data_IF_674360414723
#
_entry.id   IF_674360414723
#
_cell.length_a   1.000
_cell.length_b   1.000
_cell.length_c   1.000
_cell.angle_alpha   90.00
_cell.angle_beta   90.00
_cell.angle_gamma   90.00
#
_symmetry.space_group_name_H-M   'P 1'
#
loop_
_entity.id
_entity.type
_entity.pdbx_description
1 polymer ?
#
# COMPACT_ATOMS: atom_id res chain seq x y z
N UNK A 1 -1.44 -18.61 7.94
CA UNK A 1 -0.62 -17.84 8.76
C UNK A 1 -1.58 -17.69 10.06
N UNK A 2 -1.27 -17.61 11.13
CA UNK A 2 -1.28 -17.19 12.39
C UNK A 2 -1.79 -15.89 12.62
N UNK A 3 -2.58 -14.53 12.54
CA UNK A 3 -2.21 -13.21 13.19
C UNK A 3 -2.26 -13.39 14.66
N UNK A 4 -1.41 -12.27 15.52
CA UNK A 4 -1.33 -12.67 16.89
C UNK A 4 -2.28 -11.11 17.22
N UNK A 5 -2.69 -10.35 16.30
CA UNK A 5 -3.73 -9.48 16.77
C UNK A 5 -4.49 -9.27 15.70
N UNK A 6 -5.67 -8.65 15.49
CA UNK A 6 -6.42 -7.57 14.84
C UNK A 6 -6.53 -6.28 15.26
N UNK A 7 -6.71 -5.43 14.02
CA UNK A 7 -6.89 -3.75 13.82
C UNK A 7 -7.95 -3.78 12.96
N UNK A 8 -8.96 -2.44 14.05
CA UNK A 8 -10.49 -2.01 13.49
C UNK A 8 -10.38 -0.60 13.57
N UNK A 9 -9.10 -0.07 13.82
CA UNK A 9 -9.30 1.11 13.52
C UNK A 9 -7.26 1.86 13.82
N UNK A 10 -6.99 3.42 13.74
CA UNK A 10 -6.25 3.83 13.52
C UNK A 10 -5.67 3.33 14.99
N UNK A 11 -6.20 4.26 15.85
CA UNK A 11 -6.65 4.36 17.34
C UNK A 11 -6.19 3.03 18.08
N UNK A 12 -6.70 1.96 17.51
CA UNK A 12 -6.46 0.60 18.07
C UNK A 12 -5.45 0.37 18.31
N UNK A 13 -4.83 0.77 16.63
CA UNK A 13 -3.35 0.21 16.04
C UNK A 13 -2.03 1.20 17.21
N UNK A 14 -2.29 2.82 17.01
CA UNK A 14 -1.60 3.55 17.94
C UNK A 14 -1.51 2.71 19.07
N UNK A 15 -2.33 2.27 19.80
CA UNK A 15 -2.45 1.45 21.23
C UNK A 15 -1.54 0.18 21.51
N UNK A 16 -1.59 -1.05 20.55
CA UNK A 16 -1.04 -1.44 20.40
C UNK A 16 0.85 -1.28 20.04
N UNK A 17 0.54 -0.37 19.59
CA UNK A 17 2.31 -0.14 18.93
C UNK A 17 3.00 0.46 19.87
N UNK A 18 2.27 1.21 21.35
CA UNK A 18 3.11 1.84 22.08
C UNK A 18 3.85 1.12 22.76
N UNK A 19 3.41 -0.14 23.02
CA UNK A 19 4.32 -0.86 24.47
C UNK A 19 5.91 -1.28 23.30
N UNK A 20 5.46 -1.31 22.14
CA UNK A 20 6.93 -1.73 21.11
C UNK A 20 7.34 -0.78 20.93
N UNK A 21 7.14 0.53 20.72
CA UNK A 21 7.64 2.05 20.32
C UNK A 21 8.22 2.07 21.64
N UNK A 22 8.01 2.21 22.94
CA UNK A 22 8.53 2.74 24.58
C UNK A 22 9.62 1.35 24.75
N UNK A 23 9.78 0.19 24.36
CA UNK A 23 11.26 -0.45 24.55
C UNK A 23 12.04 -0.60 22.91
N UNK A 24 11.90 -0.42 22.24
CA UNK A 24 12.87 -0.78 20.89
C UNK A 24 12.94 0.11 20.12
N UNK A 25 14.26 0.52 19.84
CA UNK A 25 14.28 2.17 18.65
C UNK A 25 14.69 1.43 17.09
N UNK A 26 14.66 0.13 16.92
CA UNK A 26 14.69 -0.56 15.98
C UNK A 26 13.66 -1.31 15.64
N UNK A 27 12.45 -0.99 14.97
CA UNK A 27 11.25 -1.69 14.26
C UNK A 27 10.92 -1.45 12.82
N UNK A 28 11.08 -2.50 12.18
CA UNK A 28 10.67 -2.70 11.13
C UNK A 28 8.86 -3.02 10.50
N UNK A 29 8.88 -2.90 9.80
CA UNK A 29 7.23 -3.01 9.22
C UNK A 29 6.91 -3.23 7.98
N UNK A 30 6.03 -3.96 7.58
CA UNK A 30 5.76 -4.46 6.45
C UNK A 30 4.65 -4.47 5.97
N UNK A 31 3.51 -3.90 5.05
CA UNK A 31 2.23 -3.97 5.12
C UNK A 31 2.09 -5.06 3.30
N UNK A 32 0.82 -5.97 3.85
CA UNK A 32 0.58 -6.72 2.48
C UNK A 32 -1.00 -6.50 2.39
N UNK A 33 -1.87 -6.21 1.48
CA UNK A 33 -2.95 -6.13 0.96
C UNK A 33 -3.64 -7.25 1.24
N UNK A 34 -2.86 -8.59 0.85
CA UNK A 34 -3.88 -10.13 1.34
C UNK A 34 -2.84 -10.78 1.67
N UNK A 35 -3.48 -11.91 2.40
CA UNK A 35 -2.14 -13.09 2.69
C UNK A 35 -1.52 -13.72 1.37
N UNK A 36 -0.40 -13.12 1.12
CA UNK A 36 0.87 -14.28 0.05
C UNK A 36 1.18 -15.08 1.03
N UNK A 37 1.77 -16.06 0.04
CA UNK A 37 1.93 -17.38 0.70
C UNK A 37 3.86 -17.22 1.25
N UNK A 38 3.92 -16.24 0.19
CA UNK A 38 5.73 -16.22 0.35
C UNK A 38 5.83 -14.78 0.69
N UNK A 39 6.95 -14.12 1.62
CA UNK A 39 7.39 -12.71 1.38
C UNK A 39 9.00 -12.78 0.71
N UNK A 40 8.39 -12.77 -0.92
CA UNK A 40 9.57 -12.82 -2.02
C UNK A 40 9.74 -11.33 -2.39
N UNK A 41 11.09 -11.17 -3.11
CA UNK A 41 11.20 -10.64 -3.67
C UNK A 41 10.73 -10.71 -5.11
N UNK A 42 10.94 -9.32 -5.90
CA UNK A 42 10.42 -9.71 -7.57
C UNK A 42 11.55 -10.71 -7.97
N UNK A 43 12.54 -10.79 -7.67
CA UNK A 43 12.96 -11.46 -8.50
C UNK A 43 12.88 -13.32 -8.83
N UNK A 44 12.52 -13.42 -7.38
CA UNK A 44 11.57 -14.99 -7.62
C UNK A 44 10.19 -15.18 -7.98
N UNK A 45 9.95 -13.88 -8.55
CA UNK A 45 8.81 -14.26 -9.66
C UNK A 45 8.41 -15.14 -10.58
N UNK A 46 9.58 -15.07 -11.18
CA UNK A 46 10.21 -15.91 -12.26
C UNK A 46 11.36 -16.21 -11.92
N UNK A 47 11.82 -17.46 -12.91
CA UNK A 47 12.83 -18.53 -12.33
C UNK A 47 14.46 -18.07 -13.27
N UNK A 48 13.83 -16.89 -14.61
CA UNK A 48 15.10 -16.38 -15.30
C UNK A 48 15.35 -15.33 -14.96
N UNK A 49 15.14 -14.50 -14.03
CA UNK A 49 15.63 -13.31 -13.35
C UNK A 49 16.32 -13.48 -12.69
N UNK A 50 16.28 -14.49 -11.96
CA UNK A 50 17.58 -14.27 -10.41
C UNK A 50 18.79 -15.13 -11.32
N UNK A 51 18.25 -16.20 -11.73
CA UNK A 51 19.73 -16.36 -12.76
C UNK A 51 20.28 -15.43 -14.13
N UNK A 52 20.03 -14.28 -14.09
CA UNK A 52 19.91 -13.11 -15.25
C UNK A 52 20.11 -11.91 -14.33
N UNK A 53 20.38 -12.04 -13.17
CA UNK A 53 20.30 -10.59 -11.85
C UNK A 53 21.33 -10.01 -12.30
N UNK A 54 22.73 -10.33 -12.42
CA UNK A 54 24.13 -9.56 -12.71
C UNK A 54 23.65 -9.14 -14.47
N UNK A 55 22.83 -9.93 -15.47
CA UNK A 55 22.81 -9.26 -16.92
C UNK A 55 22.26 -8.19 -16.42
N UNK A 56 21.01 -8.48 -16.08
CA UNK A 56 19.63 -7.32 -15.78
C UNK A 56 20.55 -6.07 -14.99
N UNK A 57 21.05 -6.04 -14.20
CA UNK A 57 21.58 -4.89 -13.46
C UNK A 57 22.84 -4.22 -14.64
N UNK A 58 23.77 -5.39 -15.51
CA UNK A 58 24.32 -4.49 -16.53
C UNK A 58 24.01 -3.82 -17.61
N UNK A 59 22.93 -4.50 -18.07
CA UNK A 59 22.27 -4.27 -19.39
C UNK A 59 21.40 -2.43 -19.36
N UNK A 60 21.17 -2.30 -17.71
CA UNK A 60 20.08 -1.18 -17.31
C UNK A 60 21.56 -0.47 -17.02
N UNK A 61 22.54 -0.58 -16.44
CA UNK A 61 23.98 0.59 -16.58
C UNK A 61 24.16 0.62 -17.89
N UNK A 62 24.23 0.33 -18.78
CA UNK A 62 24.74 0.88 -20.41
C UNK A 62 23.73 1.57 -20.69
N UNK A 63 22.10 1.10 -20.64
CA UNK A 63 20.99 2.01 -21.12
C UNK A 63 21.04 3.56 -20.42
N UNK A 64 21.01 3.18 -19.44
CA UNK A 64 20.86 4.71 -18.07
C UNK A 64 21.54 5.08 -17.10
N UNK A 65 23.08 4.50 -17.38
CA UNK A 65 23.94 4.75 -16.56
C UNK A 65 24.41 6.32 -16.02
N UNK A 66 23.56 6.96 -16.88
CA UNK A 66 24.47 8.72 -16.87
C UNK A 66 22.99 8.88 -15.57
N UNK A 67 21.31 8.45 -15.83
CA UNK A 67 20.46 8.01 -14.68
C UNK A 67 20.87 8.00 -13.13
N UNK A 68 21.41 6.96 -13.40
CA UNK A 68 22.07 6.32 -12.32
C UNK A 68 23.09 6.76 -11.66
N UNK A 69 23.69 7.34 -11.86
CA UNK A 69 25.42 7.73 -11.72
C UNK A 69 25.13 8.77 -10.08
N UNK A 70 23.93 9.40 -9.73
CA UNK A 70 24.14 9.58 -8.23
C UNK A 70 23.70 8.84 -7.29
N UNK A 71 23.42 7.65 -7.49
CA UNK A 71 22.55 6.53 -6.92
C UNK A 71 24.25 6.09 -5.89
N UNK A 72 23.64 5.94 -4.69
CA UNK A 72 24.79 5.54 -3.09
C UNK A 72 25.13 4.03 -4.02
N UNK A 73 26.31 4.03 -4.43
CA UNK A 73 26.65 2.35 -4.38
C UNK A 73 26.25 1.19 -5.73
N UNK A 74 26.03 0.08 -5.43
CA UNK A 74 25.44 -1.09 -5.36
C UNK A 74 23.52 -0.90 -5.03
N UNK A 75 23.87 -0.94 -3.82
CA UNK A 75 22.84 -0.52 -2.94
C UNK A 75 21.46 0.46 -3.80
N UNK A 76 21.73 1.66 -3.71
CA UNK A 76 21.27 2.75 -4.88
C UNK A 76 20.94 2.42 -5.84
N UNK A 77 21.20 1.49 -6.46
CA UNK A 77 21.44 1.42 -7.64
C UNK A 77 19.96 0.36 -7.74
N UNK A 78 20.57 -1.53 -7.24
CA UNK A 78 19.49 -1.96 -7.28
C UNK A 78 17.82 -1.16 -6.73
N UNK A 79 18.23 -0.15 -5.35
CA UNK A 79 16.56 0.87 -5.18
C UNK A 79 16.05 1.13 -6.56
N UNK A 80 16.87 2.04 -7.35
CA UNK A 80 16.52 2.99 -8.39
C UNK A 80 16.40 1.65 -9.55
N UNK A 81 16.29 0.35 -9.58
CA UNK A 81 16.08 -0.54 -10.67
C UNK A 81 14.61 -1.02 -10.11
N UNK A 82 14.92 -1.59 -9.01
CA UNK A 82 13.39 -2.01 -8.04
C UNK A 82 11.98 -0.67 -8.59
N UNK A 83 12.58 0.71 -8.46
CA UNK A 83 11.65 1.84 -8.50
C UNK A 83 11.19 1.64 -10.36
N UNK A 84 12.09 1.25 -10.69
CA UNK A 84 11.79 1.10 -12.63
C UNK A 84 11.12 -0.34 -12.41
N UNK A 85 10.68 -1.05 -12.11
CA UNK A 85 9.96 -2.32 -12.05
C UNK A 85 11.12 -3.17 -12.60
N UNK A 86 12.23 -3.04 -12.39
CA UNK A 86 13.43 -4.29 -12.78
C UNK A 86 13.25 -5.19 -11.70
N UNK A 87 13.15 -6.39 -12.19
CA UNK A 87 13.45 -7.43 -10.41
C UNK A 87 14.89 -7.06 -9.77
N UNK A 88 15.15 -7.56 -8.38
CA UNK A 88 15.79 -7.33 -7.66
C UNK A 88 15.53 -8.26 -6.51
N UNK A 89 16.44 -8.62 -5.97
CA UNK A 89 16.50 -9.25 -4.20
C UNK A 89 16.04 -8.30 -2.96
N UNK A 90 15.89 -6.63 -3.34
CA UNK A 90 15.52 -5.90 -2.29
C UNK A 90 14.34 -6.28 -1.98
N UNK A 91 13.75 -6.55 -0.57
CA UNK A 91 12.00 -6.08 -0.17
C UNK A 91 11.64 -5.01 0.43
N UNK A 92 10.72 -4.22 -0.41
CA UNK A 92 10.22 -3.00 0.88
C UNK A 92 10.06 -3.52 2.09
N UNK A 93 10.72 -2.54 2.88
CA UNK A 93 10.04 -2.21 4.52
C UNK A 93 10.25 -1.08 4.67
N UNK A 94 9.22 -0.49 5.68
CA UNK A 94 9.34 0.78 5.85
C UNK A 94 9.86 1.13 7.78
N UNK A 95 10.16 1.73 8.07
CA UNK A 95 10.27 2.23 9.87
C UNK A 95 8.73 3.02 10.29
N UNK A 96 8.05 3.51 9.23
CA UNK A 96 6.57 3.77 9.78
C UNK A 96 5.39 2.74 9.86
N UNK A 97 5.18 2.41 10.65
CA UNK A 97 3.74 1.62 11.22
C UNK A 97 2.69 2.41 10.07
N UNK A 98 2.47 3.18 10.09
CA UNK A 98 0.97 4.12 9.33
C UNK A 98 1.79 3.65 7.94
N UNK A 99 2.73 3.75 7.31
CA UNK A 99 2.82 3.39 5.85
C UNK A 99 2.64 2.07 5.51
N UNK A 100 2.97 1.07 6.66
CA UNK A 100 2.92 -0.26 6.47
C UNK A 100 1.35 -0.56 6.98
N UNK A 101 1.14 0.13 7.22
CA UNK A 101 -1.10 -0.07 7.94
C UNK A 101 -1.46 0.61 6.57
N UNK A 102 -1.26 1.69 5.97
CA UNK A 102 -1.92 1.97 4.43
C UNK A 102 -1.19 1.23 3.19
N UNK A 103 -0.57 0.67 3.56
CA UNK A 103 0.10 -0.63 2.39
C UNK A 103 -1.40 -2.24 2.43
N UNK A 104 -1.45 -2.29 3.78
CA UNK A 104 -2.00 -3.34 4.35
C UNK A 104 -3.60 -3.13 4.02
N UNK A 105 -3.89 -2.03 3.77
CA UNK A 105 -5.28 -1.49 3.40
C UNK A 105 -5.12 -0.64 1.82
N UNK A 106 -4.27 -0.90 1.25
CA UNK A 106 -4.33 -0.22 -0.02
C UNK A 106 -5.38 -1.05 -1.33
N UNK A 107 -5.92 -0.11 -2.32
CA UNK A 107 -7.48 -0.38 -3.31
C UNK A 107 -6.29 -1.01 -4.28
N UNK A 108 -6.29 -2.26 -3.92
CA UNK A 108 -5.48 -2.78 -5.63
C UNK A 108 -6.48 -3.92 -6.33
N UNK A 109 -7.80 -3.34 -6.77
CA UNK A 109 -8.26 -3.96 -7.77
C UNK A 109 -9.45 -4.31 -7.24
N UNK A 110 -8.79 -6.19 -7.21
CA UNK A 110 -9.91 -7.41 -6.54
C UNK A 110 -9.35 -7.58 -4.97
N UNK A 111 -8.68 -6.93 -4.46
CA UNK A 111 -8.08 -7.56 -3.27
C UNK A 111 -8.85 -6.94 -2.31
N UNK A 112 -9.72 -5.84 -2.14
CA UNK A 112 -10.35 -5.27 -1.42
C UNK A 112 -11.41 -5.92 -0.19
N UNK A 113 -11.77 -7.24 -0.72
CA UNK A 113 -12.72 -8.40 0.15
C UNK A 113 -11.83 -8.95 0.51
N UNK A 114 -10.30 -9.02 0.85
CA UNK A 114 -9.38 -10.10 1.15
C UNK A 114 -8.90 -9.15 2.71
N UNK A 115 -8.49 -9.74 3.67
CA UNK A 115 -7.65 -9.13 4.93
C UNK A 115 -6.72 -8.96 4.10
N UNK A 116 -5.89 -7.76 5.37
CA UNK A 116 -4.78 -7.11 4.71
C UNK A 116 -3.89 -7.66 6.18
N UNK A 117 -2.34 -7.80 6.35
CA UNK A 117 -1.73 -7.81 7.08
C UNK A 117 -0.27 -6.84 7.40
N UNK A 118 -0.16 -6.49 8.59
CA UNK A 118 1.30 -5.89 8.96
C UNK A 118 1.97 -6.60 9.94
N UNK A 119 3.41 -6.88 8.95
CA UNK A 119 3.76 -7.54 9.78
C UNK A 119 5.45 -6.48 10.72
N UNK A 120 5.57 -7.25 12.06
CA UNK A 120 6.78 -6.04 12.53
C UNK A 120 7.51 -7.01 13.09
N UNK A 121 9.11 -6.59 12.75
CA UNK A 121 9.90 -6.97 13.25
C UNK A 121 10.84 -6.14 13.72
N UNK A 122 11.78 -6.74 14.90
CA UNK A 122 12.74 -5.92 15.75
C UNK A 122 13.95 -6.64 15.56
N UNK A 123 15.07 -5.58 14.77
CA UNK A 123 16.06 -6.22 14.63
C UNK A 123 17.02 -5.04 14.48
N UNK A 124 18.34 -5.60 14.65
CA UNK A 124 19.12 -4.58 14.47
C UNK A 124 20.02 -4.50 12.66
N UNK A 125 19.53 -3.47 12.44
CA UNK A 125 19.46 -3.12 10.70
C UNK A 125 20.85 -2.75 10.64
N UNK A 126 21.35 -2.82 9.73
CA UNK A 126 22.89 -2.43 9.27
C UNK A 126 22.95 -0.76 8.20
N UNK A 127 23.80 -0.12 8.80
CA UNK A 127 23.77 1.00 7.71
C UNK A 127 23.71 0.71 6.40
N UNK A 128 23.46 1.60 5.63
CA UNK A 128 23.88 1.40 3.92
C UNK A 128 25.15 1.73 3.67
N UNK A 129 26.33 2.14 4.30
CA UNK A 129 27.84 2.49 4.14
C UNK A 129 28.56 1.06 4.81
N UNK A 130 27.69 0.17 5.49
CA UNK A 130 28.50 -0.71 6.05
C UNK A 130 28.92 -1.82 5.02
N UNK A 131 30.16 -2.44 5.34
CA UNK A 131 30.75 -3.50 4.56
C UNK A 131 29.67 -4.60 3.82
N UNK A 132 29.06 -4.76 5.03
CA UNK A 132 27.99 -5.93 4.68
C UNK A 132 27.31 -6.02 3.93
N UNK A 133 26.13 -4.51 4.04
CA UNK A 133 25.67 -4.09 2.68
C UNK A 133 26.49 -3.94 1.56
N UNK A 134 27.34 -3.60 1.64
CA UNK A 134 28.13 -2.91 0.28
C UNK A 134 27.94 -4.51 -0.80
N UNK A 135 28.82 -5.57 0.15
CA UNK A 135 29.49 -6.82 -0.28
C UNK A 135 27.93 -7.50 -0.83
N UNK A 136 26.94 -7.54 0.04
CA UNK A 136 25.56 -8.24 -0.67
C UNK A 136 24.95 -7.59 -1.60
N UNK A 137 25.04 -5.93 -1.70
CA UNK A 137 24.55 -5.57 -3.25
C UNK A 137 25.54 -5.35 -4.11
N UNK A 138 26.90 -5.72 -4.01
CA UNK A 138 27.74 -5.74 -4.97
C UNK A 138 27.44 -7.23 -5.70
N UNK A 139 27.38 -8.37 -4.70
CA UNK A 139 27.34 -9.79 -5.15
C UNK A 139 26.28 -9.71 -5.80
N UNK A 140 24.99 -9.29 -5.79
CA UNK A 140 23.51 -8.85 -6.26
C UNK A 140 23.97 -8.46 -7.93
N UNK A 141 24.95 -7.29 -8.04
CA UNK A 141 25.50 -6.67 -9.67
C UNK A 141 26.14 -7.29 -9.87
N UNK A 142 27.03 -7.93 -9.28
CA UNK A 142 28.03 -8.72 -10.32
C UNK A 142 28.13 -10.10 -9.37
N UNK A 143 27.24 -10.95 -9.76
CA UNK A 143 27.14 -12.76 -9.04
C UNK A 143 28.02 -13.67 -9.90
N UNK A 144 29.25 -13.17 -10.89
CA UNK A 144 30.18 -13.78 -11.45
C UNK A 144 31.77 -13.40 -10.55
N UNK A 145 31.85 -12.56 -9.75
CA UNK A 145 32.73 -12.04 -8.73
C UNK A 145 33.54 -13.43 -7.89
N UNK A 146 34.21 -13.49 -7.78
CA UNK A 146 34.85 -14.47 -6.68
C UNK A 146 34.93 -13.67 -5.19
N UNK A 147 35.11 -14.51 -4.48
CA UNK A 147 35.21 -13.86 -3.09
C UNK A 147 36.36 -13.19 -2.72
N UNK A 148 37.56 -13.34 -3.44
CA UNK A 148 38.98 -12.44 -3.95
C UNK A 148 38.52 -11.54 -4.47
N UNK A 149 38.25 -11.12 -5.43
CA UNK A 149 37.39 -10.15 -5.98
C UNK A 149 36.87 -8.99 -5.37
N UNK A 150 35.36 -9.83 -4.68
CA UNK A 150 34.80 -8.59 -3.75
C UNK A 150 36.06 -8.58 -2.75
N UNK A 151 36.54 -8.68 -2.09
CA UNK A 151 37.47 -8.52 -0.77
C UNK A 151 38.22 -7.34 -1.00
N UNK A 152 38.85 -7.47 -2.65
CA UNK A 152 39.38 -6.47 -2.71
C UNK A 152 38.89 -5.46 -3.53
N UNK A 153 37.62 -5.26 -3.86
CA UNK A 153 36.85 -3.82 -4.09
C UNK A 153 36.25 -3.78 -2.66
N UNK A 154 36.01 -4.32 -1.48
CA UNK A 154 35.84 -4.17 -0.50
C UNK A 154 36.66 -3.06 -0.05
N UNK A 155 38.23 -3.39 0.30
CA UNK A 155 39.34 -2.76 0.56
C UNK A 155 39.26 -1.90 -0.61
N UNK A 156 39.11 -1.04 -1.40
CA UNK A 156 39.48 -0.28 -2.54
C UNK A 156 38.38 0.54 -2.15
N UNK A 157 37.05 0.05 -1.66
CA UNK A 157 36.32 1.27 -1.43
C UNK A 157 36.00 1.96 -0.42
N UNK A 158 36.39 0.55 1.33
CA UNK A 158 35.71 0.91 2.27
C UNK A 158 37.03 1.10 2.82
N UNK A 159 38.51 0.97 2.79
CA UNK A 159 39.46 0.40 3.50
C UNK A 159 39.26 -0.54 4.91
N UNK A 160 38.41 -1.51 4.44
CA UNK A 160 38.12 -2.50 5.63
C UNK A 160 38.68 -3.83 5.17
N UNK A 161 39.84 -4.52 5.18
CA UNK A 161 39.92 -5.93 5.19
C UNK A 161 39.04 -6.94 5.57
N UNK A 162 38.40 -7.81 4.41
CA UNK A 162 38.03 -9.25 4.61
C UNK A 162 38.15 -10.42 3.96
N UNK A 163 38.61 -11.51 5.21
CA UNK A 163 38.77 -12.50 4.47
C UNK A 163 37.51 -13.40 3.78
N UNK A 164 38.31 -14.36 2.72
CA UNK A 164 37.46 -15.03 1.80
C UNK A 164 36.06 -15.65 2.68
N UNK A 165 36.11 -16.44 4.15
CA UNK A 165 35.15 -16.71 4.23
C UNK A 165 34.72 -15.86 5.17
N UNK A 166 34.99 -14.81 5.11
CA UNK A 166 33.90 -13.44 5.82
C UNK A 166 33.10 -13.32 4.87
N UNK A 167 33.19 -12.89 3.46
CA UNK A 167 32.43 -12.36 2.44
C UNK A 167 31.59 -13.28 1.79
N UNK A 168 31.73 -14.71 2.11
CA UNK A 168 30.91 -16.59 1.82
C UNK A 168 30.24 -16.10 3.00
N UNK A 169 30.23 -16.19 4.24
CA UNK A 169 29.43 -15.85 5.57
C UNK A 169 28.36 -14.41 5.06
N UNK A 170 28.83 -13.48 4.75
CA UNK A 170 27.97 -12.23 4.38
C UNK A 170 26.97 -12.19 3.54
N UNK A 171 27.59 -13.12 2.22
CA UNK A 171 26.71 -13.59 1.32
C UNK A 171 25.87 -14.31 0.89
N UNK A 172 25.65 -15.38 2.50
CA UNK A 172 24.43 -16.17 2.64
C UNK A 172 24.22 -15.62 4.27
N UNK A 173 23.73 -14.21 4.36
CA UNK A 173 23.16 -13.40 5.64
C UNK A 173 22.42 -12.60 5.07
N UNK A 174 21.27 -12.74 4.91
CA UNK A 174 20.03 -11.69 4.29
C UNK A 174 20.40 -10.54 5.76
N UNK A 175 19.81 -9.27 5.15
CA UNK A 175 20.11 -8.32 6.00
C UNK A 175 18.93 -7.27 6.25
N UNK A 176 18.61 -6.21 7.00
CA UNK A 176 17.72 -4.97 7.29
C UNK A 176 18.55 -4.34 6.53
N UNK A 177 18.65 -3.40 6.00
CA UNK A 177 19.39 -1.72 6.02
C UNK A 177 18.53 -1.14 6.42
N UNK A 178 18.89 -0.04 7.18
CA UNK A 178 18.61 1.21 7.91
C UNK A 178 18.21 2.37 7.06
N UNK A 179 17.16 2.76 7.17
CA UNK A 179 17.01 4.04 6.55
C UNK A 179 17.69 5.11 6.26
N UNK A 180 18.00 5.57 5.38
CA UNK A 180 19.02 6.59 4.97
C UNK A 180 19.02 7.00 3.43
N UNK A 181 19.54 8.57 4.27
CA UNK A 181 19.12 9.77 3.16
C UNK A 181 19.95 9.39 1.65
N UNK A 182 20.83 8.62 1.75
CA UNK A 182 21.64 7.98 0.39
C UNK A 182 21.04 7.36 -0.47
N UNK A 183 19.93 6.56 0.46
CA UNK A 183 19.37 5.65 -0.55
C UNK A 183 18.28 5.92 -1.29
N UNK A 184 17.65 7.39 -0.89
CA UNK A 184 16.75 8.38 -1.46
C UNK A 184 17.06 9.04 -2.27
N UNK A 185 18.25 9.30 -2.76
CA UNK A 185 18.87 10.14 -3.86
C UNK A 185 17.79 10.12 -5.18
N UNK A 186 17.09 10.77 -6.14
CA UNK A 186 16.65 10.32 -6.92
C UNK A 186 15.32 9.55 -6.87
N UNK A 187 15.33 9.05 -5.65
CA UNK A 187 13.75 8.55 -5.32
C UNK A 187 12.92 8.93 -4.69
N UNK A 188 11.74 9.53 -4.62
CA UNK A 188 10.70 10.57 -4.09
C UNK A 188 9.92 9.39 -3.13
N UNK A 189 9.61 8.23 -3.52
CA UNK A 189 8.88 7.15 -2.82
C UNK A 189 9.43 6.66 -2.08
N UNK A 190 10.93 6.47 -1.58
CA UNK A 190 11.44 6.17 -1.08
C UNK A 190 11.33 7.01 0.72
N UNK A 191 11.61 7.91 0.09
CA UNK A 191 11.59 9.26 0.84
C UNK A 191 10.15 9.24 1.60
N UNK A 192 9.33 9.09 1.17
CA UNK A 192 7.74 9.60 1.66
C UNK A 192 7.09 8.10 2.03
N UNK A 193 7.50 7.16 1.50
CA UNK A 193 7.51 5.85 2.22
C UNK A 193 7.91 5.41 3.66
N UNK A 194 9.07 6.50 3.92
CA UNK A 194 10.00 6.12 5.06
C UNK A 194 10.43 4.84 4.86
N UNK A 195 10.92 4.00 3.63
CA UNK A 195 11.84 3.20 3.39
C UNK A 195 12.58 2.27 3.64
N UNK A 196 12.90 1.43 3.80
CA UNK A 196 14.45 0.51 3.52
C UNK A 196 13.92 -0.73 2.70
N UNK A 197 15.08 -1.12 2.95
CA UNK A 197 14.62 -2.62 2.36
C UNK A 197 15.61 -3.89 3.91
N UNK A 198 14.95 -5.01 3.01
CA UNK A 198 15.54 -6.55 3.74
C UNK A 198 16.12 -6.55 2.25
N UNK A 199 17.42 -7.14 2.13
CA UNK A 199 18.29 -8.08 1.24
C UNK A 199 18.17 -9.57 1.44
N UNK A 200 17.84 -10.16 0.57
CA UNK A 200 17.51 -11.46 0.52
C UNK A 200 19.39 -11.90 0.31
N UNK A 201 19.60 -13.18 0.87
CA UNK A 201 21.56 -13.58 0.61
C UNK A 201 21.13 -14.73 0.10
N UNK A 202 22.17 -15.55 -0.60
CA UNK A 202 22.44 -16.67 -1.20
C UNK A 202 21.70 -17.50 -0.12
N UNK A 203 21.04 -18.65 -0.68
CA UNK A 203 20.79 -20.21 0.01
C UNK A 203 22.24 -20.91 -0.29
N UNK A 204 22.25 -22.29 0.31
CA UNK A 204 22.90 -23.24 -0.01
C UNK A 204 22.80 -23.88 -1.59
N UNK A 205 21.41 -23.31 -1.67
CA UNK A 205 20.84 -24.22 -3.13
C UNK A 205 20.55 -23.61 -4.40
N UNK A 206 21.07 -22.43 -4.16
CA UNK A 206 20.85 -21.96 -5.13
C UNK A 206 19.80 -20.61 -5.66
N UNK A 207 18.86 -20.58 -4.86
CA UNK A 207 18.14 -20.07 -3.94
C UNK A 207 18.59 -18.32 -2.95
N UNK A 208 17.28 -18.18 -2.68
CA UNK A 208 17.49 -16.62 -1.70
C UNK A 208 16.72 -16.93 -0.69
N UNK A 209 17.74 -16.53 0.72
CA UNK A 209 16.86 -16.53 1.76
C UNK A 209 16.57 -15.36 2.02
N UNK A 210 14.65 -15.31 2.18
CA UNK A 210 13.86 -14.60 2.10
C UNK A 210 13.71 -13.76 3.34
N UNK A 211 12.62 -12.84 3.14
CA UNK A 211 11.91 -12.23 4.74
C UNK A 211 11.19 -13.56 5.47
N UNK A 212 10.51 -14.49 5.04
CA UNK A 212 9.57 -15.65 5.12
C UNK A 212 11.09 -16.63 6.50
N UNK A 213 12.14 -16.02 6.26
CA UNK A 213 13.43 -17.02 7.13
C UNK A 213 13.07 -16.55 8.81
N UNK A 214 12.73 -15.51 8.52
CA UNK A 214 12.77 -14.01 9.78
C UNK A 214 11.16 -14.30 10.32
N UNK A 215 11.17 -14.85 11.16
CA UNK A 215 9.80 -14.68 12.14
C UNK A 215 9.98 -13.22 12.29
N UNK A 216 8.64 -12.62 12.12
CA UNK A 216 7.85 -11.36 13.07
C UNK A 216 7.84 -11.30 14.18
N UNK A 217 7.86 -10.54 15.20
CA UNK A 217 7.77 -10.25 16.26
C UNK A 217 5.90 -10.62 16.55
N UNK A 218 5.26 -9.74 15.83
CA UNK A 218 3.63 -9.20 15.86
C UNK A 218 3.44 -9.80 13.84
N UNK A 219 2.21 -10.05 14.03
CA UNK A 219 1.30 -10.14 13.16
C UNK A 219 -0.07 -9.56 13.11
N UNK A 220 -0.18 -8.40 12.71
CA UNK A 220 -1.64 -7.93 13.11
C UNK A 220 -2.20 -8.03 11.67
N UNK A 221 -3.36 -8.25 11.59
CA UNK A 221 -4.95 -8.79 10.92
C UNK A 221 -6.12 -7.44 10.47
N UNK A 222 -6.02 -7.15 9.28
CA UNK A 222 -6.49 -5.66 9.25
C UNK A 222 -8.01 -6.68 8.38
N UNK A 223 -8.84 -7.07 8.82
CA UNK A 223 -10.09 -7.00 8.53
C UNK A 223 -10.50 -6.65 6.91
N UNK A 224 -11.16 -6.92 6.16
CA UNK A 224 -11.36 -6.45 4.57
C UNK A 224 -12.53 -4.95 4.99
N UNK A 225 -13.06 -5.36 6.03
CA UNK A 225 -14.40 -4.74 6.09
C UNK A 225 -13.87 -3.03 7.30
N UNK A 226 -12.94 -3.19 7.49
CA UNK A 226 -12.16 -1.78 8.47
C UNK A 226 -11.06 -1.05 7.58
N UNK A 227 -10.61 -1.96 6.24
CA UNK A 227 -9.39 -1.20 5.47
C UNK A 227 -10.14 0.17 4.77
N UNK A 228 -11.33 0.41 4.38
CA UNK A 228 -11.94 1.63 3.76
C UNK A 228 -11.59 2.68 5.07
N UNK A 229 -12.45 2.42 6.08
CA UNK A 229 -12.23 3.02 7.40
C UNK A 229 -11.31 3.67 7.56
N UNK A 230 -9.88 2.44 7.68
CA UNK A 230 -8.19 2.50 8.69
C UNK A 230 -7.59 3.63 7.20
N UNK A 231 -8.18 3.42 5.79
CA UNK A 231 -7.50 5.10 5.36
C UNK A 231 -7.97 6.08 5.48
N UNK A 232 -9.28 6.25 5.92
CA UNK A 232 -10.09 7.30 5.72
C UNK A 232 -9.00 7.97 6.75
N UNK A 233 -9.39 7.39 8.04
CA UNK A 233 -8.65 7.77 9.32
C UNK A 233 -6.65 8.27 9.00
N UNK A 234 -6.21 7.58 8.01
CA UNK A 234 -4.71 7.32 7.84
C UNK A 234 -4.67 8.82 7.07
N UNK A 235 -6.04 9.12 6.49
CA UNK A 235 -5.52 10.49 5.31
C UNK A 235 -5.81 11.45 6.58
N UNK A 236 -6.98 11.64 6.65
CA UNK A 236 -7.75 12.45 7.83
C UNK A 236 -6.53 13.44 9.02
N UNK A 237 -5.92 12.07 9.79
CA UNK A 237 -5.21 12.22 10.98
C UNK A 237 -3.95 12.26 10.61
N UNK A 238 -3.08 11.21 9.86
CA UNK A 238 -1.87 11.38 9.46
C UNK A 238 -1.54 11.85 8.08
N UNK A 239 -2.08 12.22 7.28
CA UNK A 239 -2.46 12.66 6.30
C UNK A 239 -1.50 11.51 5.27
N UNK A 240 -1.59 10.27 5.44
CA UNK A 240 -1.20 9.78 4.43
C UNK A 240 -2.12 8.94 3.69
N UNK A 241 -1.84 9.60 2.42
CA UNK A 241 -3.14 8.96 1.19
C UNK A 241 -2.31 8.52 0.12
N UNK A 242 -2.76 7.97 -1.04
CA UNK A 242 -1.93 7.95 -2.03
C UNK A 242 -1.33 8.67 -2.72
N UNK A 243 -1.18 10.13 -2.64
CA UNK A 243 -0.99 11.01 -2.71
C UNK A 243 0.89 11.32 -2.39
N UNK A 244 0.67 11.22 -1.28
CA UNK A 244 2.07 11.21 -0.04
C UNK A 244 2.86 9.68 -0.30
N UNK A 245 1.85 8.57 -0.16
CA UNK A 245 2.79 7.24 -0.71
C UNK A 245 3.28 7.24 -2.10
N UNK A 246 2.79 7.56 -3.23
CA UNK A 246 3.19 8.10 -4.24
C UNK A 246 3.24 9.25 -4.88
N UNK A 247 4.39 9.78 -4.48
CA UNK A 247 4.33 11.42 -4.84
C UNK A 247 4.66 11.45 -6.36
N UNK A 248 5.03 10.57 -7.14
CA UNK A 248 4.82 11.30 -8.85
C UNK A 248 3.40 11.77 -9.61
N UNK A 249 3.72 12.41 -9.95
CA UNK A 249 3.03 13.49 -10.64
C UNK A 249 1.60 12.93 -11.38
N UNK A 250 1.44 11.67 -12.08
CA UNK A 250 0.45 10.61 -12.59
C UNK A 250 0.10 10.45 -11.32
N UNK A 251 0.53 9.80 -10.05
CA UNK A 251 -0.12 9.46 -9.09
C UNK A 251 -1.13 10.17 -8.73
N UNK A 252 -0.73 12.10 -8.30
CA UNK A 252 -1.27 12.85 -8.19
C UNK A 252 -2.84 12.99 -9.06
N UNK A 253 -2.56 13.09 -10.46
CA UNK A 253 -3.21 13.32 -10.89
C UNK A 253 -4.20 12.19 -11.38
N UNK A 254 -4.14 11.14 -11.09
CA UNK A 254 -5.34 10.11 -10.51
C UNK A 254 -6.22 10.33 -9.26
N UNK A 255 -5.53 10.27 -8.52
CA UNK A 255 -6.09 10.39 -7.42
C UNK A 255 -7.03 11.93 -7.34
N UNK A 256 -7.01 13.08 -7.88
CA UNK A 256 -7.44 14.07 -8.38
C UNK A 256 -8.62 13.90 -8.96
N UNK A 257 -8.62 13.12 -10.18
CA UNK A 257 -9.62 12.45 -10.79
C UNK A 257 -10.82 12.17 -10.27
N UNK A 258 -10.05 10.83 -9.44
CA UNK A 258 -10.83 10.28 -8.65
C UNK A 258 -11.40 10.77 -7.66
N UNK A 259 -11.06 11.50 -6.57
CA UNK A 259 -11.75 12.86 -5.82
C UNK A 259 -12.65 13.49 -6.60
N UNK A 260 -12.44 14.23 -7.54
CA UNK A 260 -13.48 15.19 -8.09
C UNK A 260 -14.20 14.72 -9.28
N UNK A 261 -14.18 13.12 -9.63
CA UNK A 261 -15.17 12.78 -10.14
C UNK A 261 -16.50 12.91 -9.81
N UNK A 262 -17.71 12.92 -10.45
CA UNK A 262 -18.66 12.98 -10.57
C UNK A 262 -19.38 11.21 -10.56
N UNK A 263 -19.70 11.03 -8.95
CA UNK A 263 -19.96 9.70 -9.19
C UNK A 263 -21.44 9.82 -9.28
N UNK A 264 -22.21 9.34 -10.85
CA UNK A 264 -23.48 9.35 -10.94
C UNK A 264 -24.26 8.12 -9.76
N UNK A 265 -25.11 8.48 -9.21
CA UNK A 265 -25.55 7.37 -8.59
C UNK A 265 -27.27 6.67 -9.21
N UNK A 266 -26.74 5.44 -10.21
CA UNK A 266 -28.17 4.74 -10.62
C UNK A 266 -28.66 4.67 -9.61
N UNK A 267 -30.24 5.10 -9.79
CA UNK A 267 -31.64 4.88 -9.01
C UNK A 267 -31.85 3.77 -9.56
N UNK A 268 -32.40 3.08 -8.34
CA UNK A 268 -33.18 1.70 -8.82
C UNK A 268 -34.42 1.85 -7.89
N UNK A 269 -35.47 1.11 -8.50
CA UNK A 269 -36.56 0.81 -8.18
C UNK A 269 -36.80 0.11 -6.54
N UNK A 270 -34.85 -0.64 -6.33
CA UNK A 270 -35.06 -1.40 -4.83
C UNK A 270 -34.13 -0.02 -4.00
N UNK A 271 -34.41 1.15 -4.14
CA UNK A 271 -33.36 2.18 -3.35
C UNK A 271 -34.44 3.18 -2.81
N UNK A 272 -36.11 2.79 -3.05
CA UNK A 272 -36.81 3.61 -2.69
C UNK A 272 -38.01 2.65 -2.78
N UNK A 273 -39.24 3.22 -1.40
CA UNK A 273 -40.31 2.40 -1.93
C UNK A 273 -41.68 3.55 -1.81
N UNK A 274 -42.61 3.84 -2.47
CA UNK A 274 -43.83 4.81 -2.79
C UNK A 274 -44.34 3.98 -2.02
N UNK A 275 -44.96 4.78 -0.75
CA UNK A 275 -46.18 3.97 0.05
C UNK A 275 -47.68 4.96 -0.04
N UNK A 276 -47.32 6.26 -1.13
CA UNK A 276 -48.86 6.66 -1.02
C UNK A 276 -48.81 7.63 -2.38
N UNK A 277 -49.77 7.35 -3.42
CA UNK A 277 -49.78 8.67 -4.14
C UNK A 277 -51.47 8.79 -4.36
N UNK A 278 -51.70 10.29 -3.62
CA UNK A 278 -53.14 10.71 -3.79
C UNK A 278 -52.76 11.79 -5.19
N UNK A 279 -53.88 11.96 -5.66
CA UNK A 279 -54.33 13.01 -6.75
C UNK A 279 -55.35 14.02 -6.14
N UNK A 280 -55.20 15.24 -6.10
CA UNK A 280 -56.25 15.88 -5.99
C UNK A 280 -57.08 16.36 -7.22
N UNK A 281 -58.37 16.03 -7.31
CA UNK A 281 -59.58 16.59 -8.47
C UNK A 281 -59.74 17.98 -8.45
N UNK A 282 -59.40 19.57 -8.65
CA UNK A 282 -59.79 20.71 -8.74
C UNK A 282 -59.29 21.32 -10.03
N UNK A 283 -59.11 21.66 -10.84
CA UNK A 283 -58.87 22.07 -12.41
C UNK A 283 -57.39 21.85 -12.35
N UNK A 284 -56.57 21.27 -11.70
CA UNK A 284 -55.53 21.07 -11.50
C UNK A 284 -55.18 19.39 -10.78
N UNK A 285 -53.77 18.79 -11.69
CA UNK A 285 -53.64 17.24 -11.24
C UNK A 285 -52.05 17.40 -10.24
N UNK A 286 -52.76 17.94 -9.00
CA UNK A 286 -51.16 17.25 -7.81
C UNK A 286 -51.36 16.56 -7.42
N UNK A 287 -50.01 15.70 -7.52
CA UNK A 287 -49.95 14.51 -6.59
C UNK A 287 -48.56 14.65 -5.87
N UNK A 288 -49.24 13.86 -4.60
CA UNK A 288 -48.42 13.60 -3.67
C UNK A 288 -47.97 12.41 -3.78
N UNK A 289 -46.66 12.68 -3.15
CA UNK A 289 -45.88 10.87 -3.41
C UNK A 289 -45.05 11.06 -2.24
N UNK A 290 -45.41 9.78 -0.95
CA UNK A 290 -44.99 9.49 0.12
C UNK A 290 -43.68 8.80 0.13
N UNK A 291 -42.56 8.81 -0.20
CA UNK A 291 -41.54 7.95 -0.46
C UNK A 291 -40.77 7.56 0.75
N UNK A 292 -40.37 6.25 1.24
CA UNK A 292 -39.01 5.88 1.86
C UNK A 292 -37.99 5.45 1.40
N UNK A 293 -36.56 5.91 1.78
CA UNK A 293 -35.28 5.61 1.20
C UNK A 293 -34.78 4.09 1.80
N UNK A 294 -34.65 3.22 1.51
CA UNK A 294 -33.87 1.97 2.25
C UNK A 294 -32.93 1.82 2.57
N UNK A 295 -32.12 2.94 1.95
CA UNK A 295 -30.38 3.18 2.43
C UNK A 295 -30.47 3.72 3.88
N UNK A 296 -29.42 3.40 4.76
CA UNK A 296 -29.85 4.46 5.55
C UNK A 296 -28.04 5.30 5.58
N UNK A 297 -28.32 6.86 5.30
CA UNK A 297 -27.10 7.90 5.22
C UNK A 297 -26.91 7.81 4.41
N UNK A 298 -27.49 7.86 3.27
CA UNK A 298 -27.56 8.36 1.96
C UNK A 298 -26.80 9.77 1.88
N UNK A 299 -25.60 9.93 0.99
CA UNK A 299 -25.39 11.49 1.20
C UNK A 299 -26.75 12.33 0.17
N UNK A 300 -26.96 13.58 0.53
CA UNK A 300 -27.93 14.35 0.26
C UNK A 300 -28.13 14.75 -1.31
N UNK A 301 -27.20 14.64 -1.65
CA UNK A 301 -26.98 14.51 -3.21
C UNK A 301 -27.56 13.29 -3.62
N UNK A 302 -27.34 12.53 -3.55
CA UNK A 302 -27.96 10.93 -4.13
C UNK A 302 -29.51 11.11 -3.46
N UNK A 303 -30.03 11.45 -2.59
CA UNK A 303 -31.35 12.11 -1.94
C UNK A 303 -31.86 12.31 -3.16
N UNK A 304 -31.72 13.55 -3.55
CA UNK A 304 -31.85 14.60 -4.64
C UNK A 304 -32.37 13.95 -6.01
N UNK A 305 -31.39 12.64 -6.31
CA UNK A 305 -31.34 12.16 -7.46
C UNK A 305 -32.05 11.08 -7.12
N UNK A 306 -32.58 10.63 -6.47
CA UNK A 306 -33.68 9.82 -5.77
C UNK A 306 -35.17 10.40 -6.31
N UNK A 307 -35.12 11.40 -5.86
CA UNK A 307 -36.67 12.32 -5.87
C UNK A 307 -36.62 12.83 -7.35
N UNK A 308 -35.46 13.49 -8.28
CA UNK A 308 -35.40 13.09 -9.41
C UNK A 308 -35.50 12.50 -10.27
N UNK A 309 -35.17 11.25 -9.90
CA UNK A 309 -35.84 9.95 -10.57
C UNK A 309 -37.29 10.06 -10.55
N UNK A 310 -37.89 9.74 -9.58
CA UNK A 310 -39.83 9.61 -9.02
C UNK A 310 -40.48 10.82 -9.53
N UNK A 311 -39.69 12.01 -10.05
CA UNK A 311 -40.37 13.39 -10.32
C UNK A 311 -41.03 12.97 -11.78
N UNK A 312 -40.05 12.58 -12.72
CA UNK A 312 -39.86 12.13 -13.76
C UNK A 312 -40.52 11.61 -14.50
N UNK A 313 -41.13 10.23 -13.39
CA UNK A 313 -41.90 9.52 -13.79
C UNK A 313 -43.02 9.61 -13.60
N UNK A 314 -43.91 11.02 -13.13
CA UNK A 314 -45.06 12.04 -12.89
C UNK A 314 -45.33 12.66 -13.63
N UNK A 315 -44.24 13.08 -14.16
CA UNK A 315 -44.55 14.77 -15.12
C UNK A 315 -45.45 15.16 -16.15
N UNK A 316 -45.73 13.42 -16.55
CA UNK A 316 -46.71 13.83 -17.82
C UNK A 316 -48.31 13.50 -16.85
N UNK A 317 -48.28 13.20 -15.76
CA UNK A 317 -50.07 12.88 -15.35
C UNK A 317 -50.18 14.21 -14.17
N UNK A 318 -49.43 15.15 -13.89
CA UNK A 318 -49.55 15.84 -13.28
C UNK A 318 -48.86 17.09 -13.29
N UNK A 319 -49.83 18.30 -12.82
CA UNK A 319 -49.23 19.73 -12.86
C UNK A 319 -48.38 19.78 -11.80
N UNK A 320 -48.31 18.91 -10.92
CA UNK A 320 -47.17 19.46 -9.56
C UNK A 320 -47.37 18.67 -8.37
N UNK A 321 -45.93 18.39 -8.34
CA UNK A 321 -45.72 16.98 -7.42
C UNK A 321 -45.32 17.41 -6.18
N UNK A 322 -45.64 17.29 -5.44
CA UNK A 322 -44.94 17.03 -3.95
C UNK A 322 -44.85 15.92 -3.30
N UNK A 323 -43.12 16.16 -3.04
CA UNK A 323 -42.89 15.01 -2.27
C UNK A 323 -42.37 14.75 -1.17
N UNK A 324 -42.83 13.52 -0.40
CA UNK A 324 -42.59 13.79 1.05
C UNK A 324 -41.07 12.65 1.28
N UNK A 325 -40.17 12.79 1.60
CA UNK A 325 -39.38 11.54 2.11
C UNK A 325 -39.02 11.50 3.77
N UNK A 326 -38.91 9.79 3.56
CA UNK A 326 -38.86 9.59 5.13
C UNK A 326 -37.91 8.29 5.15
N UNK A 327 -37.38 8.26 6.30
CA UNK A 327 -36.50 6.78 6.70
C UNK A 327 -37.14 5.91 7.06
N UNK A 328 -38.93 6.37 7.46
CA UNK A 328 -39.75 4.74 7.84
C UNK A 328 -40.80 5.44 7.45
N UNK A 329 -41.76 4.38 7.36
CA UNK A 329 -43.43 4.81 7.29
C UNK A 329 -43.63 5.60 8.59
N UNK A 330 -43.68 5.60 9.47
CA UNK A 330 -44.14 5.85 10.99
C UNK A 330 -43.04 7.29 10.67
N UNK A 331 -42.23 7.89 10.12
CA UNK A 331 -42.18 9.33 10.25
C UNK A 331 -42.86 10.23 9.11
N UNK A 332 -43.21 9.13 8.71
CA UNK A 332 -44.15 10.35 7.66
C UNK A 332 -45.74 10.24 8.00
N UNK A 333 -46.07 9.34 8.76
CA UNK A 333 -47.14 9.89 10.05
C UNK A 333 -47.60 10.89 10.79
N UNK A 334 -46.41 11.81 10.93
CA UNK A 334 -45.99 13.02 11.45
C UNK A 334 -46.21 13.95 11.21
N UNK A 335 -46.64 14.05 9.58
CA UNK A 335 -46.74 15.37 8.99
C UNK A 335 -48.49 15.46 8.48
N UNK A 336 -49.07 14.53 8.33
CA UNK A 336 -50.58 14.54 8.31
C UNK A 336 -51.04 15.45 9.20
#
# INVERSE_FOLDING_TARGET
>A
MHANDEIISLADFRKKLKRFQECYDEIYFRGEVEEFPNREPSILRDEGYLENEGCMYQEMMQMYGEQMKNAYRCIGKLALLQHNNVPTRLLDITVDPFVALYFACEQNGIANDKDGYVFMYIRNGKSCNSPDVYILSLHACFPELSYKEIAEKVWQELKVSYTEEKIQQVIHTPLFVKRSKDLSVGNSRIQAQKGCFFICADDEKGGLITLDSIPPVMIYRIPASYKATIRDELDKEEKINVCYIYPEMPSGGAYLRAKYRTVRYEVSEKDYTIYEVSQEKHCRRDTNLFITIEKKNLPIKWVKQIVQHVCEGYKSSSDVIWIYVGVSKEDMLLYN
#
